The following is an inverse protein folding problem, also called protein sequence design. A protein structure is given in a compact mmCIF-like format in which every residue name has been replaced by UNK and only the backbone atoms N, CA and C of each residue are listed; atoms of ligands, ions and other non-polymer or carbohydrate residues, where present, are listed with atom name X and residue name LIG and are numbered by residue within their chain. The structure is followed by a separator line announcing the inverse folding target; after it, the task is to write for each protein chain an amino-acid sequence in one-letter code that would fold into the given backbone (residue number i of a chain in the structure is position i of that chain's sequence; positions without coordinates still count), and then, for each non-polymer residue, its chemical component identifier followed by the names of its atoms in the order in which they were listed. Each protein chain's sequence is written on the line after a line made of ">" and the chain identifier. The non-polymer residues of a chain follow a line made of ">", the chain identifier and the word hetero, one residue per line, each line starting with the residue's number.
data_IF_430552520388
#
_entry.id   IF_430552520388
#
_cell.length_a   1.000
_cell.length_b   1.000
_cell.length_c   1.000
_cell.angle_alpha   90.00
_cell.angle_beta   90.00
_cell.angle_gamma   90.00
#
_symmetry.space_group_name_H-M   'P 1'
#
loop_
_entity.id
_entity.type
_entity.pdbx_description
1 polymer ?
#
# COMPACT_ATOMS: atom_id res chain seq x y z
N UNK A 1 -56.34 42.67 29.32
CA UNK A 1 -54.71 43.85 28.78
C UNK A 1 -54.16 44.19 30.19
N UNK A 2 -53.14 43.99 30.72
CA UNK A 2 -52.20 43.23 29.73
C UNK A 2 -50.87 42.57 30.71
N UNK A 3 -50.08 41.29 30.17
CA UNK A 3 -49.14 40.95 31.07
C UNK A 3 -48.05 41.69 30.57
N UNK A 4 -47.35 41.65 32.00
CA UNK A 4 -45.78 42.06 31.84
C UNK A 4 -44.66 41.21 32.17
N UNK A 5 -43.80 40.37 31.57
CA UNK A 5 -43.20 39.17 31.34
C UNK A 5 -41.87 39.61 32.14
N UNK A 6 -40.90 38.55 32.65
CA UNK A 6 -39.70 38.51 32.21
C UNK A 6 -38.68 39.79 33.23
N UNK A 7 -37.83 38.85 34.15
CA UNK A 7 -36.59 37.92 33.68
C UNK A 7 -36.27 37.38 34.85
N UNK A 8 -35.89 36.07 34.29
CA UNK A 8 -34.90 35.09 35.48
C UNK A 8 -33.33 35.32 35.36
N UNK A 9 -32.74 35.52 36.38
CA UNK A 9 -31.88 36.21 36.33
C UNK A 9 -30.15 34.92 36.35
N UNK A 10 -29.87 35.09 35.45
CA UNK A 10 -28.61 34.32 34.80
C UNK A 10 -27.46 34.30 35.96
N UNK A 11 -28.04 33.09 36.93
CA UNK A 11 -27.07 32.63 37.81
C UNK A 11 -26.13 31.90 36.93
N UNK A 12 -25.05 32.29 36.35
CA UNK A 12 -23.69 31.40 36.44
C UNK A 12 -22.53 32.41 35.89
N UNK A 13 -23.09 33.89 36.00
CA UNK A 13 -21.86 35.36 34.80
C UNK A 13 -20.69 35.57 35.90
N UNK A 14 -20.79 35.23 37.37
CA UNK A 14 -19.54 36.39 38.24
C UNK A 14 -18.13 35.58 38.20
N UNK A 15 -17.62 35.47 37.47
CA UNK A 15 -15.99 34.85 37.58
C UNK A 15 -15.26 35.70 38.09
N UNK A 16 -15.44 36.79 38.53
CA UNK A 16 -14.85 37.99 39.09
C UNK A 16 -13.81 37.79 40.21
N UNK A 17 -14.50 36.43 41.32
CA UNK A 17 -14.25 36.54 42.61
C UNK A 17 -12.76 35.58 41.81
N UNK A 18 -12.47 35.12 40.78
CA UNK A 18 -11.15 34.18 40.46
C UNK A 18 -9.74 34.49 40.21
N UNK A 19 -9.86 36.09 40.01
CA UNK A 19 -9.07 36.96 39.47
C UNK A 19 -8.86 37.66 40.46
N UNK A 20 -7.12 37.82 40.90
CA UNK A 20 -6.82 38.33 41.98
C UNK A 20 -6.39 39.73 41.41
N UNK A 21 -7.14 40.91 42.31
CA UNK A 21 -6.64 42.41 41.39
C UNK A 21 -5.41 42.60 41.46
N UNK A 22 -4.48 42.45 40.69
CA UNK A 22 -3.63 42.99 40.46
C UNK A 22 -3.40 44.80 40.45
N UNK A 23 -2.87 45.44 41.73
CA UNK A 23 -2.77 46.93 42.35
C UNK A 23 -2.71 48.03 40.95
N UNK A 24 -3.80 48.74 41.09
CA UNK A 24 -3.47 50.02 40.73
C UNK A 24 -2.25 50.40 40.50
N UNK A 25 -2.11 51.31 39.82
CA UNK A 25 -1.60 52.87 39.36
C UNK A 25 -1.57 53.22 38.10
N UNK A 26 -1.80 54.42 37.88
CA UNK A 26 -1.62 55.00 36.62
C UNK A 26 -0.62 55.98 36.26
N UNK A 27 -0.64 56.31 35.12
CA UNK A 27 0.34 57.50 34.73
C UNK A 27 1.98 57.02 34.18
N UNK A 28 1.60 57.53 32.81
CA UNK A 28 3.18 58.13 32.17
C UNK A 28 4.44 57.12 31.72
N UNK A 29 4.40 56.94 30.59
CA UNK A 29 5.63 57.43 29.57
C UNK A 29 6.61 56.42 29.97
N UNK A 30 6.84 55.36 28.79
CA UNK A 30 7.95 55.04 27.76
C UNK A 30 8.39 53.46 27.62
N UNK A 31 8.75 53.75 26.49
CA UNK A 31 9.15 52.47 25.71
C UNK A 31 10.60 51.90 26.11
N UNK A 32 10.60 50.68 26.77
CA UNK A 32 12.13 49.81 26.81
C UNK A 32 11.78 48.54 26.71
N UNK A 33 12.55 48.16 26.17
CA UNK A 33 12.87 46.61 25.91
C UNK A 33 13.18 46.05 27.20
N UNK A 34 12.64 44.70 27.46
CA UNK A 34 13.07 43.39 28.02
C UNK A 34 12.68 42.26 27.87
N UNK A 35 12.93 41.62 27.23
CA UNK A 35 12.55 39.75 26.71
C UNK A 35 12.41 39.41 28.16
N UNK A 36 11.06 38.77 28.18
CA UNK A 36 10.64 37.68 29.13
C UNK A 36 10.58 36.60 28.32
N UNK A 37 11.44 35.62 28.81
CA UNK A 37 11.52 34.01 28.50
C UNK A 37 10.22 33.42 28.64
N UNK A 38 10.02 33.66 27.25
CA UNK A 38 8.54 32.28 26.59
C UNK A 38 9.16 30.88 26.88
N UNK A 39 8.47 30.39 28.57
CA UNK A 39 9.05 29.31 28.50
C UNK A 39 7.87 28.35 27.90
N UNK A 40 8.00 27.19 26.83
CA UNK A 40 7.80 26.01 26.27
C UNK A 40 6.56 25.39 26.88
N UNK A 41 5.29 25.62 27.04
CA UNK A 41 4.41 25.29 27.15
C UNK A 41 3.47 24.15 26.67
N UNK A 42 3.86 24.18 25.48
CA UNK A 42 3.05 23.58 24.24
C UNK A 42 3.66 21.93 24.29
N UNK A 43 4.91 21.40 24.55
CA UNK A 43 5.40 20.40 25.12
C UNK A 43 4.87 19.25 26.43
N UNK A 44 3.91 20.39 27.18
CA UNK A 44 3.33 19.76 28.20
C UNK A 44 2.22 18.25 28.04
N UNK A 45 1.11 19.40 26.82
CA UNK A 45 -0.27 18.85 26.76
C UNK A 45 0.08 17.48 25.69
N UNK A 46 1.18 17.34 24.86
CA UNK A 46 1.60 16.13 23.86
C UNK A 46 2.04 15.45 24.49
N UNK A 47 2.81 15.30 25.98
CA UNK A 47 3.36 14.57 26.74
C UNK A 47 2.15 14.14 27.76
N UNK A 48 1.46 14.94 27.92
CA UNK A 48 0.24 14.15 28.91
C UNK A 48 -0.27 13.06 28.27
N UNK A 49 -1.08 13.22 27.17
CA UNK A 49 -1.85 12.55 25.97
C UNK A 49 -0.84 11.30 25.63
N UNK A 50 -0.08 11.56 25.20
CA UNK A 50 1.21 9.97 24.57
C UNK A 50 1.07 9.51 26.72
N UNK A 51 1.26 10.30 27.59
CA UNK A 51 0.88 8.94 28.92
C UNK A 51 -0.05 8.50 29.12
N UNK A 52 -1.34 8.71 28.64
CA UNK A 52 -2.59 8.30 28.79
C UNK A 52 -2.73 7.27 27.99
N UNK A 53 -1.97 7.38 26.99
CA UNK A 53 -2.71 6.15 25.76
C UNK A 53 -1.65 4.92 26.15
N UNK A 54 -0.25 5.35 26.82
CA UNK A 54 0.45 4.35 26.94
C UNK A 54 -0.01 3.60 28.32
N UNK A 55 -0.38 3.97 29.14
CA UNK A 55 -1.15 3.83 30.17
C UNK A 55 -2.60 3.14 29.44
N UNK A 56 -3.01 3.18 28.88
CA UNK A 56 -4.16 2.26 28.05
C UNK A 56 -4.17 1.11 27.82
N UNK A 57 -3.08 1.72 26.94
CA UNK A 57 -1.98 0.19 25.99
C UNK A 57 -1.29 -0.71 27.15
N UNK A 58 -0.74 -0.48 28.15
CA UNK A 58 -0.23 -1.04 29.15
C UNK A 58 -1.24 -2.19 29.90
N UNK A 59 -2.42 -1.23 30.41
CA UNK A 59 -3.54 -1.96 30.93
C UNK A 59 -4.25 -3.12 30.05
N UNK A 60 -4.41 -3.01 28.55
CA UNK A 60 -4.82 -4.03 27.25
C UNK A 60 -3.89 -4.84 27.56
N UNK A 61 -2.58 -4.68 27.57
CA UNK A 61 -1.55 -5.81 27.36
C UNK A 61 -1.65 -6.86 28.76
N UNK A 62 -1.64 -6.08 30.14
CA UNK A 62 -1.78 -6.45 31.26
C UNK A 62 -3.20 -7.74 31.55
N UNK A 63 -4.51 -7.09 30.70
CA UNK A 63 -5.95 -7.61 30.89
C UNK A 63 -5.47 -9.24 29.49
N UNK A 64 -5.01 -9.18 28.42
CA UNK A 64 -4.47 -10.13 27.80
C UNK A 64 -3.97 -11.41 28.10
N UNK A 65 -2.31 -10.50 29.39
CA UNK A 65 -1.65 -11.29 29.46
C UNK A 65 -2.62 -12.04 31.06
N UNK A 66 -3.35 -11.85 31.42
CA UNK A 66 -3.95 -12.34 32.63
C UNK A 66 -4.89 -13.17 32.02
N UNK A 67 -6.09 -12.74 31.08
CA UNK A 67 -6.75 -13.91 30.16
C UNK A 67 -5.79 -14.90 30.05
N UNK A 68 -4.81 -15.32 29.00
CA UNK A 68 -3.69 -16.16 28.60
C UNK A 68 -3.64 -16.81 29.72
N UNK A 69 -2.98 -16.47 30.90
CA UNK A 69 -2.59 -16.85 32.56
C UNK A 69 -3.87 -17.75 32.62
N UNK A 70 -5.09 -17.12 32.77
CA UNK A 70 -6.57 -17.81 32.92
C UNK A 70 -6.85 -19.21 32.26
N UNK A 71 -6.67 -18.98 30.87
CA UNK A 71 -7.02 -19.94 29.90
C UNK A 71 -6.10 -21.20 29.98
N UNK A 72 -4.74 -21.06 30.13
CA UNK A 72 -3.49 -21.71 30.57
C UNK A 72 -3.49 -22.70 32.10
N UNK A 73 -4.05 -22.01 33.03
CA UNK A 73 -4.26 -22.77 34.58
C UNK A 73 -5.13 -23.19 34.08
N UNK A 74 -6.68 -23.35 33.32
CA UNK A 74 -7.64 -24.08 33.28
C UNK A 74 -7.39 -25.27 31.90
N UNK A 75 -6.58 -24.98 31.45
CA UNK A 75 -5.82 -25.85 30.53
C UNK A 75 -4.77 -26.95 30.94
N UNK A 76 -4.64 -26.89 32.55
CA UNK A 76 -3.51 -27.43 33.13
C UNK A 76 -4.02 -27.95 34.13
N UNK A 77 -3.90 -29.92 34.39
CA UNK A 77 -4.13 -30.68 35.63
C UNK A 77 -3.23 -30.40 36.45
N UNK A 78 -4.09 -29.75 37.99
CA UNK A 78 -3.77 -29.98 38.92
C UNK A 78 -2.65 -30.45 39.49
N UNK A 79 -1.28 -30.43 39.86
CA UNK A 79 -0.57 -30.83 40.19
C UNK A 79 -0.51 -31.90 41.37
N UNK A 80 -0.12 -33.45 41.37
CA UNK A 80 -0.29 -34.48 42.64
C UNK A 80 0.37 -33.78 43.94
N UNK A 81 1.01 -32.50 44.15
CA UNK A 81 1.52 -31.84 45.38
C UNK A 81 0.59 -31.40 45.91
N UNK A 82 -0.57 -30.73 45.12
CA UNK A 82 -1.95 -30.07 45.84
C UNK A 82 -2.35 -30.89 46.75
N UNK A 83 -2.83 -30.01 48.04
CA UNK A 83 -3.13 -30.91 48.79
C UNK A 83 -5.05 -31.27 48.34
N UNK A 84 -5.64 -30.66 48.16
CA UNK A 84 -6.49 -30.73 47.22
C UNK A 84 -6.79 -32.11 45.71
N UNK A 85 -5.58 -32.14 45.88
CA UNK A 85 -5.56 -33.35 44.93
C UNK A 85 -5.22 -34.57 45.87
N UNK A 86 -4.16 -35.02 46.73
CA UNK A 86 -4.16 -35.55 48.01
C UNK A 86 -5.51 -36.22 48.65
N UNK A 87 -6.19 -34.58 48.75
CA UNK A 87 -7.66 -35.42 49.57
C UNK A 87 -8.97 -36.21 48.49
N UNK A 88 -8.42 -35.53 47.18
CA UNK A 88 -9.53 -36.56 46.27
C UNK A 88 -8.78 -37.63 46.10
N UNK A 89 -7.34 -37.64 45.92
CA UNK A 89 -7.20 -39.40 45.78
C UNK A 89 -7.18 -40.16 47.45
N UNK A 90 -7.14 -39.83 48.21
CA UNK A 90 -7.48 -40.38 50.01
C UNK A 90 -8.93 -40.67 49.87
N UNK A 91 -10.35 -39.84 49.19
CA UNK A 91 -11.36 -40.27 49.08
C UNK A 91 -11.71 -40.83 47.70
N UNK A 92 -10.61 -41.65 47.01
CA UNK A 92 -10.81 -42.53 46.21
C UNK A 92 -11.17 -42.26 44.45
N UNK A 93 -10.68 -40.88 44.18
CA UNK A 93 -10.65 -40.13 43.26
C UNK A 93 -9.50 -40.93 42.37
N UNK A 94 -9.72 -41.53 41.21
CA UNK A 94 -8.51 -42.14 40.70
C UNK A 94 -8.31 -40.61 38.99
N UNK A 95 -7.01 -40.40 38.81
CA UNK A 95 -6.53 -39.63 38.04
C UNK A 95 -7.07 -40.02 36.62
N UNK A 96 -8.27 -38.72 36.10
CA UNK A 96 -8.54 -39.28 34.67
C UNK A 96 -9.89 -40.13 34.80
N UNK A 97 -10.47 -40.55 36.40
CA UNK A 97 -11.32 -41.01 35.84
C UNK A 97 -12.48 -39.72 36.08
N UNK A 98 -13.96 -39.95 35.76
CA UNK A 98 -15.23 -38.67 36.28
C UNK A 98 -15.57 -39.40 37.57
N UNK A 99 -16.17 -38.38 38.04
CA UNK A 99 -16.55 -38.57 39.47
C UNK A 99 -17.90 -38.91 39.72
N UNK A 100 -18.50 -39.55 40.61
CA UNK A 100 -19.69 -40.10 40.44
C UNK A 100 -19.84 -41.85 41.28
N UNK A 101 -20.89 -42.16 41.33
CA UNK A 101 -21.49 -43.39 41.55
C UNK A 101 -21.21 -44.58 40.15
N UNK A 102 -21.14 -44.01 39.23
CA UNK A 102 -20.73 -44.85 37.77
C UNK A 102 -19.86 -44.23 37.17
N UNK A 103 -19.26 -43.26 37.70
CA UNK A 103 -18.09 -41.91 36.80
C UNK A 103 -19.62 -40.98 35.56
N UNK A 104 -20.15 -40.85 35.82
CA UNK A 104 -21.37 -39.57 35.11
C UNK A 104 -20.72 -38.57 35.26
N UNK A 105 -20.30 -38.18 36.10
CA UNK A 105 -19.74 -36.97 35.57
C UNK A 105 -18.39 -36.35 34.52
N UNK A 106 -18.74 -35.27 34.83
CA UNK A 106 -17.53 -35.00 33.82
C UNK A 106 -15.81 -34.97 34.03
N UNK A 107 -15.10 -35.28 32.85
CA UNK A 107 -13.70 -35.59 33.44
C UNK A 107 -12.91 -34.25 33.53
N UNK A 108 -13.66 -33.76 32.50
CA UNK A 108 -13.04 -32.51 31.69
C UNK A 108 -13.84 -31.20 32.28
N UNK A 109 -13.23 -30.07 32.61
CA UNK A 109 -13.27 -28.97 33.42
C UNK A 109 -14.43 -28.22 32.28
N UNK A 110 -15.16 -27.39 32.57
CA UNK A 110 -15.88 -26.37 31.89
C UNK A 110 -15.17 -25.55 31.40
N UNK A 111 -15.15 -25.19 29.49
CA UNK A 111 -14.69 -24.10 28.62
C UNK A 111 -15.19 -22.92 28.82
N UNK A 112 -14.30 -21.95 29.24
CA UNK A 112 -14.32 -20.58 28.98
C UNK A 112 -14.70 -19.52 28.27
N UNK A 113 -15.56 -18.63 27.57
CA UNK A 113 -15.24 -17.22 26.40
C UNK A 113 -14.95 -16.64 27.41
N UNK A 114 -13.69 -15.88 27.27
CA UNK A 114 -13.48 -14.80 28.01
C UNK A 114 -13.52 -12.96 27.44
N UNK A 115 -14.77 -12.90 27.94
CA UNK A 115 -15.15 -11.16 27.25
C UNK A 115 -15.03 -9.99 27.75
N UNK A 116 -13.99 -9.35 27.50
CA UNK A 116 -13.93 -8.24 27.91
C UNK A 116 -14.82 -6.97 27.37
N UNK A 117 -14.99 -6.95 26.15
CA UNK A 117 -15.83 -6.05 25.56
C UNK A 117 -17.03 -5.83 26.30
N UNK A 118 -17.64 -4.68 25.56
CA UNK A 118 -19.38 -4.31 25.99
C UNK A 118 -20.15 -5.04 24.59
N UNK A 119 -19.51 -5.30 23.58
CA UNK A 119 -20.23 -5.95 22.69
C UNK A 119 -21.35 -6.51 23.25
N UNK A 120 -22.31 -6.20 22.59
CA UNK A 120 -23.81 -7.43 22.26
C UNK A 120 -23.15 -9.12 22.26
N UNK A 121 -23.94 -9.59 23.06
CA UNK A 121 -23.77 -10.77 22.73
C UNK A 121 -23.68 -11.43 21.47
N UNK A 122 -23.66 -11.93 20.90
CA UNK A 122 -23.56 -12.46 19.43
C UNK A 122 -22.94 -11.66 18.04
N UNK A 123 -22.02 -10.68 18.60
CA UNK A 123 -21.33 -9.17 18.04
C UNK A 123 -20.14 -9.83 17.69
N UNK A 124 -19.01 -9.79 16.36
CA UNK A 124 -17.66 -9.93 17.38
C UNK A 124 -16.74 -7.94 17.75
N UNK A 125 -16.31 -8.49 18.50
CA UNK A 125 -15.12 -7.00 19.32
C UNK A 125 -15.08 -6.50 18.19
N UNK A 126 -15.24 -5.13 18.30
CA UNK A 126 -15.19 -4.09 17.16
C UNK A 126 -13.54 -4.08 16.66
N UNK A 127 -12.95 -4.52 17.57
CA UNK A 127 -11.24 -4.71 17.30
C UNK A 127 -11.14 -5.62 16.49
N UNK A 128 -11.73 -6.90 16.19
CA UNK A 128 -11.47 -8.05 15.70
C UNK A 128 -11.93 -7.80 14.20
N UNK A 129 -13.20 -7.25 14.26
CA UNK A 129 -13.86 -6.63 12.85
C UNK A 129 -12.82 -5.59 12.45
N UNK A 130 -11.99 -4.81 12.80
CA UNK A 130 -11.58 -3.73 12.68
C UNK A 130 -10.06 -4.36 11.51
N UNK A 131 -9.12 -5.34 12.53
CA UNK A 131 -8.18 -5.88 12.13
C UNK A 131 -8.79 -6.58 10.72
N UNK A 132 -9.73 -7.03 10.57
CA UNK A 132 -9.97 -7.60 9.17
C UNK A 132 -10.48 -7.00 8.07
N UNK A 133 -11.31 -5.87 8.25
CA UNK A 133 -10.81 -4.98 7.43
C UNK A 133 -9.74 -4.38 7.27
N UNK A 134 -8.75 -4.06 8.08
CA UNK A 134 -7.60 -3.65 7.39
C UNK A 134 -6.71 -4.60 7.07
N UNK A 135 -6.81 -5.86 6.99
CA UNK A 135 -6.17 -6.73 6.64
C UNK A 135 -6.33 -7.20 5.21
N UNK A 136 -7.78 -6.74 4.47
CA UNK A 136 -8.17 -6.99 3.44
C UNK A 136 -7.77 -5.88 2.68
N UNK A 137 -8.42 -4.55 3.21
CA UNK A 137 -7.71 -3.59 2.43
C UNK A 137 -6.39 -3.43 2.24
N UNK A 138 -5.56 -4.02 3.07
CA UNK A 138 -3.76 -4.06 2.61
C UNK A 138 -3.28 -5.12 1.65
N UNK A 139 -4.42 -6.33 1.56
CA UNK A 139 -4.54 -7.16 0.06
C UNK A 139 -5.01 -6.21 -0.85
N UNK A 140 -5.82 -5.95 -0.99
CA UNK A 140 -6.37 -5.33 -2.27
C UNK A 140 -5.91 -3.74 -2.84
N UNK A 141 -5.03 -3.36 -1.64
CA UNK A 141 -4.12 -2.13 -2.48
C UNK A 141 -2.68 -3.31 -2.99
N UNK A 142 -2.59 -3.98 -2.44
CA UNK A 142 -1.04 -4.48 -3.19
C UNK A 142 -1.31 -5.60 -4.59
N UNK A 143 -2.69 -6.20 -4.09
CA UNK A 143 -3.38 -6.45 -5.77
C UNK A 143 -2.87 -5.14 -6.86
N UNK A 144 -3.68 -3.95 -6.15
CA UNK A 144 -4.03 -2.71 -7.00
C UNK A 144 -2.46 -2.09 -7.77
N UNK A 145 -1.45 -2.38 -6.67
CA UNK A 145 0.00 -2.01 -7.20
C UNK A 145 0.61 -3.03 -8.05
N UNK A 146 0.82 -4.02 -7.74
CA UNK A 146 0.77 -5.37 -8.87
C UNK A 146 0.35 -5.60 -10.29
N UNK A 147 -0.75 -5.09 -10.04
CA UNK A 147 -1.99 -5.09 -11.96
C UNK A 147 -1.58 -3.67 -12.24
N UNK A 148 -1.04 -2.71 -11.42
CA UNK A 148 -0.47 -1.33 -12.14
C UNK A 148 1.05 -1.63 -12.56
N UNK A 149 2.09 -1.76 -11.74
CA UNK A 149 3.00 -2.23 -12.58
C UNK A 149 3.34 -3.27 -13.52
N UNK A 150 2.27 -4.61 -13.48
CA UNK A 150 2.16 -5.23 -14.60
C UNK A 150 1.84 -4.16 -15.83
N UNK A 151 0.77 -3.30 -16.02
CA UNK A 151 0.26 -2.43 -16.96
C UNK A 151 1.79 -1.51 -17.69
N UNK A 152 2.15 -1.07 -16.49
CA UNK A 152 3.29 -0.11 -16.88
C UNK A 152 4.65 -1.00 -17.50
N UNK A 153 4.63 -2.47 -17.51
CA UNK A 153 5.77 -2.85 -17.80
C UNK A 153 5.18 -3.36 -19.70
N UNK A 154 3.72 -3.52 -19.40
CA UNK A 154 3.40 -3.86 -21.07
C UNK A 154 3.29 -2.58 -21.78
N UNK A 155 3.26 -1.25 -21.43
CA UNK A 155 3.20 -0.06 -22.38
C UNK A 155 4.06 0.21 -22.49
N UNK A 156 5.39 0.03 -22.16
CA UNK A 156 6.83 0.34 -22.31
C UNK A 156 7.30 -0.35 -23.05
N UNK A 157 6.87 -1.57 -23.77
CA UNK A 157 7.14 -2.40 -24.36
C UNK A 157 6.66 -2.38 -25.37
N UNK A 158 5.15 -2.02 -25.55
CA UNK A 158 4.42 -1.70 -26.77
C UNK A 158 5.10 -0.30 -27.67
N UNK A 159 5.53 0.63 -26.46
CA UNK A 159 6.21 2.14 -27.16
C UNK A 159 7.62 1.47 -27.77
N UNK A 160 8.47 0.31 -27.21
CA UNK A 160 9.42 0.20 -27.20
C UNK A 160 9.38 -0.83 -29.47
N UNK A 161 8.40 -1.52 -28.80
CA UNK A 161 7.84 -2.31 -30.08
C UNK A 161 7.44 -1.19 -31.86
N UNK A 162 7.08 -0.14 -31.19
CA UNK A 162 6.79 0.17 -32.03
C UNK A 162 8.26 1.17 -32.80
N UNK A 163 8.68 2.24 -31.72
CA UNK A 163 9.62 2.88 -32.10
C UNK A 163 10.52 1.67 -32.87
N UNK A 164 11.14 0.62 -32.37
CA UNK A 164 12.07 -0.60 -33.41
C UNK A 164 11.33 -0.78 -34.53
N UNK A 165 9.67 -0.84 -35.11
CA UNK A 165 9.32 -0.61 -36.29
C UNK A 165 9.68 0.41 -37.48
N UNK A 166 9.09 1.83 -36.63
CA UNK A 166 9.76 2.85 -37.50
C UNK A 166 10.64 3.11 -37.87
N UNK A 167 12.25 2.63 -36.81
CA UNK A 167 13.21 2.60 -37.05
C UNK A 167 13.44 1.87 -38.20
N UNK A 168 13.14 0.38 -38.09
CA UNK A 168 13.62 -0.81 -39.16
C UNK A 168 13.39 0.04 -40.44
N UNK A 169 11.76 0.74 -40.55
CA UNK A 169 11.09 1.18 -41.78
C UNK A 169 11.76 2.45 -42.53
N UNK A 170 12.40 3.05 -41.76
CA UNK A 170 12.94 4.36 -42.16
C UNK A 170 14.49 3.66 -42.78
N UNK A 171 14.94 2.89 -42.79
CA UNK A 171 16.31 2.26 -42.96
C UNK A 171 16.01 1.49 -43.75
N UNK A 172 14.73 0.59 -43.83
CA UNK A 172 14.64 -0.39 -45.06
C UNK A 172 13.92 0.46 -46.10
N UNK A 173 13.41 1.85 -46.06
CA UNK A 173 12.76 2.65 -47.28
C UNK A 173 14.23 3.31 -47.81
N UNK A 174 14.95 3.66 -46.84
CA UNK A 174 16.43 4.78 -47.33
C UNK A 174 17.76 2.99 -48.00
N UNK A 175 17.50 1.82 -47.47
CA UNK A 175 18.35 1.00 -48.75
C UNK A 175 17.10 0.76 -50.13
N UNK A 176 16.05 0.75 -49.96
CA UNK A 176 15.23 0.28 -50.99
C UNK A 176 15.32 1.43 -52.34
N UNK A 177 15.14 3.14 -51.74
CA UNK A 177 15.69 4.39 -52.20
C UNK A 177 16.94 4.23 -53.00
N UNK A 178 18.12 3.59 -52.41
CA UNK A 178 19.37 3.16 -53.09
C UNK A 178 19.43 2.43 -53.93
N UNK A 179 19.04 1.34 -53.95
CA UNK A 179 18.89 0.05 -54.30
C UNK A 179 18.31 0.23 -55.95
N UNK A 180 16.93 1.33 -55.65
CA UNK A 180 16.03 1.73 -57.13
C UNK A 180 16.98 2.65 -57.87
N UNK A 181 18.13 2.94 -57.13
CA UNK A 181 18.76 4.17 -57.91
C UNK A 181 17.69 5.83 -58.52
N UNK A 182 17.18 6.02 -57.14
CA UNK A 182 16.41 6.91 -56.97
C UNK A 182 17.41 8.15 -56.82
N UNK A 183 17.83 9.45 -57.06
CA UNK A 183 18.71 10.43 -56.20
C UNK A 183 18.50 10.59 -54.55
N UNK A 184 19.11 10.22 -54.29
CA UNK A 184 19.37 10.38 -52.75
C UNK A 184 19.23 11.40 -52.25
N UNK A 185 18.34 12.18 -51.80
CA UNK A 185 18.39 13.71 -51.28
C UNK A 185 18.89 13.18 -49.75
N UNK A 186 19.73 13.28 -49.49
CA UNK A 186 20.62 13.41 -48.19
C UNK A 186 19.72 14.23 -47.00
N UNK A 187 18.99 13.30 -46.72
CA UNK A 187 18.31 13.60 -45.31
C UNK A 187 19.54 13.88 -44.40
N UNK A 188 19.78 14.98 -44.32
CA UNK A 188 20.49 15.88 -43.00
C UNK A 188 20.27 14.78 -41.66
N UNK A 189 21.42 13.97 -40.90
CA UNK A 189 21.91 13.67 -39.78
C UNK A 189 21.62 14.67 -38.58
N UNK A 190 20.24 15.23 -38.58
CA UNK A 190 19.81 16.00 -36.96
C UNK A 190 20.64 14.97 -36.09
N UNK A 191 21.69 15.31 -35.59
CA UNK A 191 22.86 15.43 -34.36
C UNK A 191 21.55 15.07 -33.21
N UNK A 192 21.94 14.39 -32.28
CA UNK A 192 21.31 14.16 -30.57
C UNK A 192 21.37 15.81 -29.63
N UNK A 193 20.93 16.86 -29.85
CA UNK A 193 20.53 17.34 -28.81
C UNK A 193 19.23 18.65 -28.99
N UNK A 194 18.77 19.19 -28.00
CA UNK A 194 18.12 19.55 -27.44
C UNK A 194 16.14 19.97 -28.46
N UNK A 195 15.28 19.88 -27.88
CA UNK A 195 14.34 20.63 -27.54
C UNK A 195 13.32 20.78 -29.04
N UNK A 196 12.29 20.22 -28.30
CA UNK A 196 10.72 21.06 -28.91
C UNK A 196 10.52 21.49 -30.40
N UNK A 197 10.67 20.54 -30.91
CA UNK A 197 9.57 21.09 -32.55
C UNK A 197 8.74 20.30 -32.47
N UNK A 198 6.98 19.84 -32.12
CA UNK A 198 6.46 19.73 -32.28
C UNK A 198 5.41 19.77 -33.99
N UNK A 199 6.27 19.43 -34.87
CA UNK A 199 6.15 19.68 -36.07
C UNK A 199 5.14 18.51 -36.55
N UNK A 200 3.66 19.31 -36.04
CA UNK A 200 2.22 18.06 -36.46
C UNK A 200 2.47 17.89 -38.02
N UNK A 201 3.68 17.31 -38.18
CA UNK A 201 3.28 16.53 -39.85
C UNK A 201 2.55 15.44 -39.48
N UNK A 202 1.53 14.82 -40.30
CA UNK A 202 0.19 13.42 -40.07
C UNK A 202 1.67 12.88 -40.39
N UNK A 203 2.98 12.21 -39.80
CA UNK A 203 3.17 10.80 -39.77
C UNK A 203 2.51 9.42 -39.87
N UNK A 204 2.08 8.91 -41.22
CA UNK A 204 1.19 8.07 -41.39
C UNK A 204 1.92 7.43 -40.13
N UNK A 205 0.84 6.38 -39.25
CA UNK A 205 1.44 5.58 -38.34
C UNK A 205 2.30 4.52 -39.10
N UNK A 206 3.24 4.51 -38.88
CA UNK A 206 3.85 3.15 -39.60
C UNK A 206 3.89 1.86 -39.15
N UNK A 207 3.00 0.99 -39.75
CA UNK A 207 2.09 0.14 -39.34
C UNK A 207 3.84 -1.67 -39.21
N UNK A 208 3.40 -2.50 -38.77
CA UNK A 208 4.34 -3.32 -38.90
C UNK A 208 4.01 -4.14 -40.32
N UNK A 209 3.03 -3.75 -40.66
CA UNK A 209 2.71 -4.53 -42.36
C UNK A 209 3.09 -3.19 -43.36
N UNK A 210 4.15 -1.62 -42.97
CA UNK A 210 3.80 -1.35 -44.19
C UNK A 210 5.73 -1.57 -43.53
N UNK A 211 5.92 -2.62 -42.57
CA UNK A 211 7.53 -2.54 -42.59
C UNK A 211 7.91 -3.93 -43.49
N UNK A 212 6.82 -4.84 -43.20
CA UNK A 212 6.75 -5.94 -43.51
C UNK A 212 6.83 -6.09 -45.42
N UNK A 213 6.18 -4.99 -45.60
CA UNK A 213 5.70 -4.72 -47.62
C UNK A 213 7.00 -4.54 -47.81
N UNK A 214 7.70 -3.48 -47.21
CA UNK A 214 9.33 -3.15 -47.88
C UNK A 214 10.46 -3.98 -47.81
N UNK A 215 10.35 -4.71 -46.35
CA UNK A 215 11.07 -6.06 -46.70
C UNK A 215 11.03 -6.86 -47.49
N UNK A 216 9.25 -7.24 -48.00
CA UNK A 216 9.20 -8.15 -49.11
C UNK A 216 9.82 -8.03 -49.83
N UNK A 217 9.60 -6.22 -50.63
CA UNK A 217 10.14 -5.57 -52.12
C UNK A 217 11.39 -5.82 -51.82
N UNK A 218 12.36 -5.70 -51.30
CA UNK A 218 13.80 -5.69 -50.67
C UNK A 218 14.44 -6.94 -50.74
N UNK A 219 13.49 -8.31 -50.68
CA UNK A 219 13.85 -9.54 -50.62
C UNK A 219 13.45 -10.34 -52.10
N UNK A 220 12.36 -9.85 -52.67
CA UNK A 220 12.00 -10.30 -54.07
C UNK A 220 12.24 -9.43 -55.26
N UNK A 221 12.67 -8.68 -55.40
CA UNK A 221 13.42 -8.10 -56.52
C UNK A 221 14.54 -7.51 -56.19
N UNK A 222 15.31 -7.12 -55.15
CA UNK A 222 16.84 -6.52 -54.93
C UNK A 222 17.20 -8.14 -54.42
N UNK A 223 16.96 -9.44 -53.97
CA UNK A 223 17.57 -9.88 -52.61
C UNK A 223 17.91 -9.95 -51.54
N UNK A 224 17.73 -8.85 -51.04
CA UNK A 224 18.60 -7.96 -50.02
C UNK A 224 17.70 -8.11 -48.67
N UNK A 225 18.70 -8.48 -47.49
CA UNK A 225 17.98 -8.71 -46.32
C UNK A 225 18.75 -7.42 -45.55
N UNK A 226 17.52 -7.30 -44.56
CA UNK A 226 17.89 -5.73 -44.30
C UNK A 226 18.81 -5.98 -43.13
N UNK A 227 18.45 -7.41 -42.01
CA UNK A 227 18.84 -7.80 -41.01
C UNK A 227 20.23 -8.48 -40.95
N UNK A 228 20.15 -9.03 -41.99
CA UNK A 228 21.44 -9.39 -41.90
C UNK A 228 22.90 -8.58 -43.13
N UNK A 229 22.02 -7.04 -43.33
CA UNK A 229 22.98 -6.54 -44.02
C UNK A 229 23.70 -6.55 -45.51
N UNK A 230 23.10 -7.65 -45.99
CA UNK A 230 23.98 -7.96 -47.55
C UNK A 230 22.78 -8.22 -48.21
N UNK A 231 23.47 -8.79 -49.62
CA UNK A 231 22.40 -8.98 -50.76
C UNK A 231 23.32 -9.89 -51.70
N UNK A 232 22.09 -11.09 -51.96
CA UNK A 232 22.20 -12.51 -52.30
C UNK A 232 22.26 -12.64 -53.73
N UNK A 233 22.90 -13.47 -54.56
CA UNK A 233 23.47 -14.08 -55.84
C UNK A 233 21.93 -14.15 -56.69
N UNK A 234 20.84 -15.02 -55.56
CA UNK A 234 19.61 -15.12 -56.37
C UNK A 234 18.73 -15.61 -55.31
N UNK A 235 17.55 -15.32 -55.15
CA UNK A 235 16.17 -16.30 -54.43
C UNK A 235 16.70 -17.37 -53.40
N UNK A 236 17.35 -18.36 -53.94
CA UNK A 236 17.41 -19.42 -54.03
C UNK A 236 18.74 -19.61 -52.72
N UNK A 237 19.42 -18.73 -52.71
CA UNK A 237 20.61 -18.23 -51.86
C UNK A 237 20.37 -17.52 -50.99
N UNK A 238 19.54 -16.37 -51.15
CA UNK A 238 18.82 -15.69 -50.14
C UNK A 238 18.23 -16.73 -48.79
N UNK A 239 17.43 -17.95 -48.98
CA UNK A 239 16.38 -18.55 -49.01
C UNK A 239 17.09 -19.64 -47.92
N UNK A 240 18.18 -20.12 -48.37
CA UNK A 240 18.87 -20.80 -47.71
C UNK A 240 19.83 -20.82 -46.80
N UNK A 241 20.63 -19.04 -46.99
CA UNK A 241 21.60 -18.59 -45.70
C UNK A 241 20.81 -17.71 -44.70
N UNK A 242 19.55 -17.17 -45.37
CA UNK A 242 19.02 -15.93 -44.70
C UNK A 242 18.46 -16.57 -43.00
N UNK A 243 18.50 -16.39 -42.34
CA UNK A 243 17.96 -17.15 -41.20
C UNK A 243 15.97 -16.74 -41.22
N UNK A 244 15.35 -15.57 -41.82
CA UNK A 244 14.21 -15.05 -41.27
C UNK A 244 14.44 -13.98 -42.22
N UNK A 245 12.54 -13.42 -42.35
CA UNK A 245 11.77 -12.13 -42.85
C UNK A 245 12.34 -11.17 -41.40
N UNK A 246 11.87 -11.41 -40.29
CA UNK A 246 11.87 -10.50 -38.97
C UNK A 246 13.01 -10.12 -38.09
N UNK A 247 13.21 -9.14 -37.92
CA UNK A 247 14.42 -8.97 -37.06
C UNK A 247 15.06 -10.19 -35.89
N UNK A 248 13.82 -10.90 -35.45
CA UNK A 248 13.93 -12.07 -34.49
C UNK A 248 14.25 -13.32 -35.04
N UNK A 249 14.33 -13.48 -35.99
CA UNK A 249 14.94 -14.44 -36.56
C UNK A 249 16.45 -14.25 -36.78
N UNK A 250 17.03 -13.18 -36.67
CA UNK A 250 18.43 -13.20 -36.85
C UNK A 250 19.46 -12.75 -35.88
#
# INVERSE_FOLDING_TARGET
>A
MAEVGEEEEDYMGDLSQFISPETSNSSSKKVSSSTASVSNSSNKKSRAQNRHEQRKLKRERDQIEEDQQTLERLGSAIPQSNIGFKLLKQMGYTPGSALGKQGSGRAEPVGLDIRRGRAGIGKEDPKVEKLRIEKENSEMKRRKEEELMADFGSRQKELWKGRRITVNFRKAEAVLAQLENRDVVEVEKKDENDGEKEEEVEEEEITEEDLLDILMKLRNEFHYCLFCGCQYESAEALLSNCPGINEDEH
#
